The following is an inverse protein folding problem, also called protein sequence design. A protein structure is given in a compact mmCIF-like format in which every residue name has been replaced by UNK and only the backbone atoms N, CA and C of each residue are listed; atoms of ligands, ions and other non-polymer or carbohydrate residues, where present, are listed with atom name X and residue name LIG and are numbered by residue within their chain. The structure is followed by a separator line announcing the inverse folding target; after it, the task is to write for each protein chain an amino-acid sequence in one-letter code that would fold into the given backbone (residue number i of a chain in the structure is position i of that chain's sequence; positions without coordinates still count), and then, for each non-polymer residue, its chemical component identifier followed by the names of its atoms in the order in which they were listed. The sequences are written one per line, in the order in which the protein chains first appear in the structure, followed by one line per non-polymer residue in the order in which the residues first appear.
data_IF_809361881135
#
_entry.id   IF_809361881135
#
_cell.length_a   1.000
_cell.length_b   1.000
_cell.length_c   1.000
_cell.angle_alpha   90.00
_cell.angle_beta   90.00
_cell.angle_gamma   90.00
#
_symmetry.space_group_name_H-M   'P 1'
#
loop_
_entity.id
_entity.type
_entity.pdbx_description
1 polymer ?
#
# COMPACT_ATOMS: atom_id res chain seq x y z
N UNK A 1 40.95 7.15 59.35
CA UNK A 1 40.39 5.41 60.56
C UNK A 1 38.89 5.98 60.67
N UNK A 2 38.10 5.11 60.22
CA UNK A 2 37.78 4.12 59.96
C UNK A 2 36.54 3.79 59.13
N UNK A 3 36.58 3.08 57.29
CA UNK A 3 35.63 2.74 56.41
C UNK A 3 34.87 1.54 57.23
N UNK A 4 33.54 1.58 57.02
CA UNK A 4 33.06 0.06 56.80
C UNK A 4 31.70 0.46 55.74
N UNK A 5 31.77 -0.17 54.63
CA UNK A 5 30.86 -0.80 53.54
C UNK A 5 29.39 -1.91 54.23
N UNK A 6 28.27 -1.52 53.42
CA UNK A 6 27.74 -2.93 53.20
C UNK A 6 26.15 -2.34 52.86
N UNK A 7 25.92 -2.08 51.33
CA UNK A 7 25.32 -3.57 50.10
C UNK A 7 23.21 -3.47 50.89
N UNK A 8 23.05 -3.17 49.10
CA UNK A 8 21.72 -4.07 48.97
C UNK A 8 20.43 -3.21 49.80
N UNK A 9 19.44 -3.05 48.72
CA UNK A 9 18.98 -4.20 47.79
C UNK A 9 18.06 -3.46 46.83
N UNK A 10 17.99 -3.49 45.48
CA UNK A 10 17.02 -2.75 44.38
C UNK A 10 15.80 -3.26 44.54
N UNK A 11 15.10 -2.20 44.54
CA UNK A 11 13.57 -2.38 44.08
C UNK A 11 13.20 -1.86 42.74
N UNK A 12 13.40 -2.03 41.69
CA UNK A 12 13.24 -1.91 40.30
C UNK A 12 11.39 -2.10 40.04
N UNK A 13 10.99 -1.17 40.68
CA UNK A 13 9.30 -0.61 40.40
C UNK A 13 9.50 -0.56 38.70
N UNK A 14 9.23 -1.64 37.82
CA UNK A 14 9.09 -1.80 36.83
C UNK A 14 7.72 -0.93 36.64
N UNK A 15 8.12 0.22 35.57
CA UNK A 15 7.23 0.90 35.55
C UNK A 15 6.45 0.66 33.81
N UNK A 16 5.39 -0.51 33.93
CA UNK A 16 4.66 -0.65 33.08
C UNK A 16 4.32 0.12 32.08
N UNK A 17 4.95 0.93 31.62
CA UNK A 17 4.70 2.23 30.76
C UNK A 17 3.78 1.21 29.55
N UNK A 18 2.36 0.84 29.79
CA UNK A 18 1.54 0.57 28.44
C UNK A 18 1.22 1.62 27.91
N UNK A 19 2.17 1.87 26.53
CA UNK A 19 2.45 2.43 25.45
C UNK A 19 0.81 2.16 24.43
N UNK A 20 -0.34 2.39 25.07
CA UNK A 20 -1.23 2.83 24.25
C UNK A 20 -1.16 3.88 23.02
N UNK A 21 -0.36 3.15 22.18
CA UNK A 21 -0.26 3.98 21.20
C UNK A 21 -1.80 4.29 20.12
N UNK A 22 -2.39 5.13 20.80
CA UNK A 22 -3.30 6.06 20.68
C UNK A 22 -2.98 6.89 18.74
N UNK A 23 -3.03 5.95 17.82
CA UNK A 23 -2.85 5.57 16.71
C UNK A 23 -4.26 6.50 16.16
N UNK A 24 -4.17 7.86 16.72
CA UNK A 24 -5.65 8.29 16.13
C UNK A 24 -5.26 8.19 14.94
N UNK A 25 -6.30 7.57 13.96
CA UNK A 25 -6.03 7.58 12.60
C UNK A 25 -6.62 8.98 12.07
N UNK A 26 -5.55 9.57 11.42
CA UNK A 26 -6.07 10.73 10.77
C UNK A 26 -7.13 11.08 9.68
N UNK A 27 -8.45 11.48 10.36
CA UNK A 27 -9.36 11.14 9.37
C UNK A 27 -9.20 12.31 8.19
N UNK A 28 -9.42 11.64 7.28
CA UNK A 28 -9.51 12.92 5.81
C UNK A 28 -10.40 13.14 5.24
N UNK A 29 -11.01 14.04 4.37
CA UNK A 29 -12.12 14.39 4.19
C UNK A 29 -12.29 13.64 2.60
N UNK A 30 -13.64 13.79 2.63
CA UNK A 30 -13.73 12.97 0.91
C UNK A 30 -12.85 13.44 -0.18
N UNK A 31 -12.68 14.63 -0.39
CA UNK A 31 -11.57 15.82 -0.99
C UNK A 31 -10.31 15.38 -0.91
N UNK A 32 -9.75 15.29 -0.07
CA UNK A 32 -8.34 14.52 0.18
C UNK A 32 -8.16 13.09 -0.08
N UNK A 33 -9.27 12.28 0.26
CA UNK A 33 -9.24 11.20 -0.19
C UNK A 33 -9.29 10.58 -1.46
N UNK A 34 -10.15 11.62 -2.81
CA UNK A 34 -9.92 11.71 -3.89
C UNK A 34 -9.45 12.20 -4.46
N UNK A 35 -8.20 13.21 -3.70
CA UNK A 35 -7.15 13.47 -3.99
C UNK A 35 -5.71 12.30 -4.48
N UNK A 36 -5.64 11.36 -3.17
CA UNK A 36 -4.44 10.44 -2.68
C UNK A 36 -5.19 9.53 -3.55
N UNK A 37 -6.37 8.77 -4.26
CA UNK A 37 -7.01 7.61 -4.90
C UNK A 37 -6.85 8.12 -6.29
N UNK A 38 -6.58 9.53 -7.14
CA UNK A 38 -6.54 10.16 -8.33
C UNK A 38 -4.85 10.00 -8.49
N UNK A 39 -4.13 10.20 -7.49
CA UNK A 39 -2.88 9.88 -6.97
C UNK A 39 -2.01 8.59 -7.72
N UNK A 40 -2.56 7.77 -6.60
CA UNK A 40 -2.85 6.58 -6.76
C UNK A 40 -2.54 5.89 -8.20
N UNK A 41 -4.03 6.26 -8.82
CA UNK A 41 -4.56 5.59 -9.78
C UNK A 41 -3.36 6.36 -11.14
N UNK A 42 -3.06 6.99 -11.37
CA UNK A 42 -2.11 8.02 -12.17
C UNK A 42 -0.60 6.93 -11.86
N UNK A 43 -0.66 6.77 -10.83
CA UNK A 43 1.06 6.15 -10.41
C UNK A 43 0.60 4.68 -10.83
N UNK A 44 -0.08 3.84 -10.61
CA UNK A 44 -0.50 2.73 -11.11
C UNK A 44 -0.94 2.86 -12.77
N UNK A 45 -1.29 3.61 -13.31
CA UNK A 45 -1.22 3.34 -14.91
C UNK A 45 -0.18 3.47 -15.69
N UNK A 46 0.92 4.17 -14.90
CA UNK A 46 2.27 4.77 -15.76
C UNK A 46 2.97 3.72 -15.44
N UNK A 47 3.15 2.36 -14.14
CA UNK A 47 3.73 1.62 -13.77
C UNK A 47 3.13 0.38 -15.05
N UNK A 48 2.02 -0.16 -15.03
CA UNK A 48 1.34 -1.00 -16.02
C UNK A 48 1.46 -0.45 -17.25
N UNK A 49 1.62 0.60 -17.71
CA UNK A 49 1.63 0.75 -19.66
C UNK A 49 3.08 0.26 -19.28
N UNK A 50 4.56 0.58 -18.36
CA UNK A 50 5.90 0.51 -18.33
C UNK A 50 5.85 -0.92 -18.38
N UNK A 51 5.34 -1.83 -17.54
CA UNK A 51 5.14 -3.26 -17.68
C UNK A 51 4.69 -4.08 -18.78
N UNK A 52 3.58 -3.45 -19.57
CA UNK A 52 2.80 -4.07 -20.78
C UNK A 52 4.24 -3.87 -22.22
N UNK A 53 4.62 -2.43 -22.17
CA UNK A 53 5.80 -2.47 -23.24
C UNK A 53 6.81 -3.92 -22.77
N UNK A 54 7.49 -3.56 -21.98
CA UNK A 54 8.58 -4.67 -21.23
C UNK A 54 7.89 -5.90 -21.61
N UNK A 55 6.92 -6.56 -21.13
CA UNK A 55 6.28 -7.58 -21.60
C UNK A 55 5.95 -7.97 -22.76
N UNK A 56 5.42 -7.27 -23.55
CA UNK A 56 5.46 -7.23 -25.20
C UNK A 56 6.62 -7.65 -25.99
N UNK A 57 7.73 -6.74 -25.38
CA UNK A 57 8.94 -7.30 -25.69
C UNK A 57 9.52 -8.59 -25.25
N UNK A 58 9.44 -9.23 -24.58
CA UNK A 58 9.39 -10.29 -23.75
C UNK A 58 8.33 -11.82 -24.26
N UNK A 59 7.66 -11.59 -25.04
CA UNK A 59 6.45 -12.29 -24.99
C UNK A 59 5.60 -12.95 -24.06
N UNK A 60 5.80 -12.17 -22.89
CA UNK A 60 5.07 -12.39 -21.33
C UNK A 60 3.51 -11.39 -21.63
N UNK A 61 2.51 -12.15 -20.59
CA UNK A 61 1.45 -10.77 -20.32
C UNK A 61 1.57 -10.33 -18.90
N UNK A 62 1.59 -8.93 -18.88
CA UNK A 62 1.04 -7.69 -18.49
C UNK A 62 0.71 -8.17 -16.82
N UNK A 63 -0.73 -8.72 -16.93
CA UNK A 63 -1.63 -9.02 -16.46
C UNK A 63 -0.92 -10.18 -15.58
N UNK A 64 -0.82 -11.11 -16.10
CA UNK A 64 -0.03 -12.38 -15.48
C UNK A 64 1.46 -11.84 -14.14
N UNK A 65 2.12 -10.85 -14.57
CA UNK A 65 3.07 -10.18 -14.03
C UNK A 65 3.12 -9.40 -13.08
N UNK A 66 1.56 -8.70 -13.05
CA UNK A 66 1.23 -8.37 -12.04
C UNK A 66 0.16 -9.06 -11.01
N UNK A 67 -0.54 -10.26 -11.37
CA UNK A 67 -0.77 -11.05 -10.09
C UNK A 67 0.14 -11.69 -9.62
N UNK A 68 1.03 -12.22 -10.11
CA UNK A 68 2.25 -13.11 -9.85
C UNK A 68 2.92 -11.86 -8.92
N UNK A 69 3.25 -10.61 -9.33
CA UNK A 69 3.60 -9.83 -8.28
C UNK A 69 2.90 -9.37 -6.66
N UNK A 70 1.33 -9.81 -6.98
CA UNK A 70 0.38 -9.17 -5.81
C UNK A 70 0.54 -11.36 -4.82
N UNK A 71 0.75 -11.98 -5.71
CA UNK A 71 0.73 -13.05 -4.79
C UNK A 71 2.18 -13.89 -4.17
N UNK A 72 3.31 -13.04 -4.62
CA UNK A 72 4.51 -12.98 -4.43
C UNK A 72 5.23 -14.65 -5.07
N UNK A 73 4.98 -15.05 -5.89
CA UNK A 73 5.26 -15.91 -6.80
C UNK A 73 6.55 -15.88 -7.55
N UNK A 74 7.50 -16.27 -7.47
CA UNK A 74 8.63 -16.39 -8.23
C UNK A 74 8.13 -17.45 -9.41
N UNK A 75 7.85 -16.70 -10.36
CA UNK A 75 7.15 -17.49 -11.20
C UNK A 75 7.65 -16.78 -12.85
N UNK A 76 8.97 -15.84 -13.39
CA UNK A 76 9.18 -15.36 -14.47
C UNK A 76 10.71 -15.72 -14.40
N UNK A 77 10.92 -16.73 -15.58
CA UNK A 77 12.55 -16.93 -15.89
C UNK A 77 12.76 -14.93 -16.10
N UNK A 78 12.21 -14.21 -15.87
CA UNK A 78 13.19 -12.82 -15.86
C UNK A 78 12.63 -11.95 -15.14
N UNK A 79 13.93 -12.09 -14.59
CA UNK A 79 13.86 -11.05 -13.55
C UNK A 79 13.29 -9.63 -13.49
N UNK A 80 13.68 -9.28 -14.65
CA UNK A 80 12.77 -7.36 -15.01
C UNK A 80 11.44 -7.67 -14.80
N UNK A 81 11.06 -8.43 -15.46
CA UNK A 81 9.50 -8.69 -15.74
C UNK A 81 8.96 -8.77 -13.90
N UNK A 82 9.72 -9.40 -13.16
CA UNK A 82 8.92 -9.62 -11.42
C UNK A 82 9.21 -8.93 -10.86
N UNK A 83 10.41 -7.78 -11.05
CA UNK A 83 10.32 -6.54 -10.76
C UNK A 83 9.16 -5.59 -10.86
N UNK A 84 9.49 -5.83 -12.21
CA UNK A 84 8.17 -4.08 -12.50
C UNK A 84 6.55 -4.51 -12.17
N UNK A 85 6.33 -6.40 -12.56
CA UNK A 85 5.06 -7.04 -12.15
C UNK A 85 5.30 -6.25 -10.35
N UNK A 86 6.02 -6.73 -9.57
CA UNK A 86 5.90 -6.39 -8.24
C UNK A 86 5.85 -5.37 -8.04
N UNK A 87 6.16 -3.82 -8.74
CA UNK A 87 6.24 -2.76 -8.76
C UNK A 87 4.33 -2.46 -9.26
N UNK A 88 4.28 -2.35 -10.13
CA UNK A 88 2.63 -2.36 -10.47
C UNK A 88 1.30 -2.96 -9.27
N UNK A 89 1.98 -4.46 -8.69
CA UNK A 89 0.83 -4.99 -7.90
C UNK A 89 1.36 -3.85 -6.02
N UNK A 90 2.27 -3.48 -6.19
CA UNK A 90 2.41 -2.37 -4.97
C UNK A 90 1.58 -1.06 -4.84
N UNK A 91 1.38 -0.66 -6.43
CA UNK A 91 0.91 0.47 -6.58
C UNK A 91 -0.86 -0.12 -7.00
N UNK A 92 -1.44 -0.95 -7.37
CA UNK A 92 -2.38 -1.59 -7.31
C UNK A 92 -2.87 -1.34 -6.25
N UNK A 93 -2.24 -2.20 -4.96
CA UNK A 93 -2.59 -2.42 -4.01
C UNK A 93 -2.62 -1.01 -2.94
N UNK A 94 -2.03 0.07 -3.38
CA UNK A 94 -1.67 1.39 -3.00
C UNK A 94 -3.18 1.66 -3.30
N UNK A 95 -3.83 1.88 -4.58
CA UNK A 95 -4.88 1.89 -4.62
C UNK A 95 -6.02 1.97 -4.05
N UNK A 96 -6.23 0.56 -3.62
CA UNK A 96 -7.01 -0.71 -2.99
C UNK A 96 -7.24 0.02 -2.04
N UNK A 97 -6.23 0.00 -1.34
CA UNK A 97 -5.92 0.27 0.17
C UNK A 97 -6.70 2.01 0.20
N UNK A 98 -6.78 3.31 -0.39
CA UNK A 98 -7.32 4.29 -0.79
C UNK A 98 -8.71 3.81 -0.35
N UNK A 99 -9.09 3.28 -1.64
CA UNK A 99 -10.50 3.21 -1.80
C UNK A 99 -11.07 2.32 -0.59
N UNK A 100 -10.62 1.02 -0.11
CA UNK A 100 -10.99 0.86 1.22
C UNK A 100 -11.28 1.59 2.33
N UNK A 101 -9.80 2.29 2.67
CA UNK A 101 -10.32 3.42 3.79
C UNK A 101 -11.11 4.20 3.24
N UNK A 102 -11.45 4.69 2.34
CA UNK A 102 -13.08 6.26 1.99
C UNK A 102 -13.87 5.38 2.23
N UNK A 103 -14.12 4.12 1.94
CA UNK A 103 -15.20 3.54 1.91
C UNK A 103 -15.34 3.48 3.61
N UNK A 104 -14.90 2.77 3.71
CA UNK A 104 -14.61 2.30 5.62
C UNK A 104 -15.10 3.81 6.68
N UNK A 105 -13.95 5.35 6.10
CA UNK A 105 -14.42 6.02 7.02
C UNK A 105 -15.84 6.95 6.40
N UNK A 106 -15.88 7.40 5.30
CA UNK A 106 -17.33 7.77 4.81
C UNK A 106 -18.56 7.11 4.12
N UNK A 107 -19.02 6.49 5.14
CA UNK A 107 -20.47 5.65 4.46
C UNK A 107 -21.13 5.97 3.90
N UNK A 108 -21.49 7.36 3.48
CA UNK A 108 -22.21 8.19 3.03
C UNK A 108 -22.22 7.92 1.13
N UNK A 109 -20.45 8.12 1.17
CA UNK A 109 -19.54 7.58 -0.13
C UNK A 109 -20.06 6.22 -0.75
N UNK A 110 -20.87 5.71 -1.95
CA UNK A 110 -20.65 4.91 -2.56
C UNK A 110 -19.17 4.34 -2.95
N UNK A 111 -19.64 3.10 -3.88
CA UNK A 111 -18.27 2.47 -4.42
C UNK A 111 -18.50 3.46 -6.23
N UNK A 112 -19.71 3.40 -6.41
CA UNK A 112 -19.75 4.08 -7.62
C UNK A 112 -18.96 5.64 -7.88
N UNK A 113 -19.36 6.06 -6.89
CA UNK A 113 -18.95 7.61 -6.78
C UNK A 113 -17.57 7.96 -6.98
N UNK A 114 -16.57 6.93 -6.29
CA UNK A 114 -15.37 6.51 -5.76
C UNK A 114 -14.74 5.91 -7.41
N UNK A 115 -15.49 4.98 -8.08
CA UNK A 115 -14.97 4.58 -8.93
C UNK A 115 -15.02 5.50 -10.33
N UNK A 116 -15.85 6.54 -10.10
CA UNK A 116 -16.00 7.70 -11.29
C UNK A 116 -14.48 8.51 -11.03
N UNK A 117 -13.89 8.80 -9.82
CA UNK A 117 -12.83 9.20 -9.59
C UNK A 117 -11.92 8.75 -10.43
N UNK A 118 -11.24 7.14 -9.95
CA UNK A 118 -10.08 6.49 -10.75
C UNK A 118 -10.48 5.82 -12.14
N UNK A 119 -11.29 5.33 -12.43
CA UNK A 119 -11.57 4.26 -13.44
C UNK A 119 -11.22 5.06 -14.72
N UNK A 120 -11.49 6.20 -14.82
CA UNK A 120 -11.01 6.66 -16.17
C UNK A 120 -10.19 7.11 -16.50
N UNK A 121 -9.08 6.86 -15.58
CA UNK A 121 -7.72 7.06 -15.60
C UNK A 121 -7.00 6.21 -15.59
N UNK A 122 -7.35 4.48 -15.71
CA UNK A 122 -7.17 3.27 -15.67
C UNK A 122 -7.08 2.64 -17.53
N UNK A 123 -7.78 3.81 -17.94
CA UNK A 123 -8.01 3.04 -19.59
C UNK A 123 -9.30 2.42 -20.24
N UNK A 124 -9.89 2.09 -21.03
CA UNK A 124 -11.23 2.29 -21.61
C UNK A 124 -11.80 1.02 -20.62
N UNK A 125 -13.04 1.17 -20.38
CA UNK A 125 -14.02 -0.23 -20.16
C UNK A 125 -14.04 -1.48 -21.18
N UNK A 126 -13.63 -1.20 -22.35
CA UNK A 126 -13.89 -1.69 -23.31
C UNK A 126 -12.53 -2.36 -24.05
N UNK A 127 -11.63 -2.83 -23.84
CA UNK A 127 -10.53 -4.05 -24.40
C UNK A 127 -10.98 -5.04 -24.35
#
# INVERSE_FOLDING_TARGET
MSTTTTTNTATNKKVSIKRQSNKKQLQHSVDEWKAKIIIAAKAYKKSDTELAVLCKNRNKSALSATVNGLTNKNTTDNDEVAVKGREAARKLNTLNRYIAITLKQHTDTDFDKIRSWYYPLLGDANR
#
